data_IF_844685855690
#
_entry.id   IF_844685855690
#
_cell.length_a   1.000
_cell.length_b   1.000
_cell.length_c   1.000
_cell.angle_alpha   90.00
_cell.angle_beta   90.00
_cell.angle_gamma   90.00
#
_symmetry.space_group_name_H-M   'P 1'
#
loop_
_entity.id
_entity.type
_entity.pdbx_description
1 polymer ?
#
# COMPACT_ATOMS: atom_id res chain seq x y z
N UNK A 1 17.01 -22.78 -16.65
CA UNK A 1 16.85 -23.88 -15.93
C UNK A 1 16.75 -23.81 -14.16
N UNK A 2 15.68 -24.22 -14.17
CA UNK A 2 15.78 -23.91 -12.28
C UNK A 2 15.65 -22.52 -11.60
N UNK A 3 14.22 -21.90 -11.56
CA UNK A 3 13.78 -21.32 -10.49
C UNK A 3 13.08 -21.78 -9.85
N UNK A 4 13.25 -22.18 -8.49
CA UNK A 4 12.50 -22.87 -7.38
C UNK A 4 11.17 -22.55 -7.19
N UNK A 5 10.12 -23.65 -7.52
CA UNK A 5 9.35 -23.70 -6.19
C UNK A 5 8.80 -23.16 -4.83
N UNK A 6 8.19 -22.50 -4.52
CA UNK A 6 7.26 -22.26 -3.34
C UNK A 6 7.30 -20.85 -2.86
N UNK A 7 6.39 -19.67 -2.56
CA UNK A 7 5.40 -20.44 -1.71
C UNK A 7 4.16 -19.83 -2.05
N UNK A 8 2.77 -20.17 -2.02
CA UNK A 8 1.35 -19.17 -1.60
C UNK A 8 1.73 -18.56 -1.18
N UNK A 9 1.95 -17.12 -0.95
CA UNK A 9 1.91 -15.91 0.11
C UNK A 9 0.71 -15.80 0.77
N UNK A 10 0.74 -16.15 1.79
CA UNK A 10 -0.41 -16.30 3.20
C UNK A 10 -0.78 -14.78 2.96
N UNK A 11 -1.61 -14.75 3.21
CA UNK A 11 -2.59 -13.29 3.55
C UNK A 11 -1.67 -12.57 4.78
N UNK A 12 -0.70 -12.23 4.57
CA UNK A 12 0.31 -11.90 5.62
C UNK A 12 1.77 -11.28 5.16
N UNK A 13 1.51 -10.75 3.68
CA UNK A 13 2.38 -9.31 3.66
C UNK A 13 2.30 -8.08 4.44
N UNK A 14 2.01 -8.30 6.11
CA UNK A 14 2.35 -7.17 6.94
C UNK A 14 3.74 -6.98 7.28
N UNK A 15 4.13 -5.92 7.14
CA UNK A 15 5.82 -5.69 7.35
C UNK A 15 5.96 -6.47 8.99
N UNK A 16 6.88 -6.52 9.04
CA UNK A 16 7.41 -7.48 10.39
C UNK A 16 7.24 -6.46 11.45
N UNK A 17 7.57 -4.91 11.40
CA UNK A 17 6.38 -4.17 12.10
C UNK A 17 5.48 -4.13 12.39
N UNK A 18 3.98 -4.91 12.08
CA UNK A 18 2.61 -4.90 11.90
C UNK A 18 1.94 -6.08 12.13
N UNK A 19 3.06 -7.09 12.20
CA UNK A 19 2.54 -8.47 12.78
C UNK A 19 2.01 -8.49 14.11
N UNK A 20 2.48 -7.41 14.80
CA UNK A 20 1.96 -7.23 15.99
C UNK A 20 0.93 -6.49 16.70
N UNK A 21 0.06 -5.88 15.15
CA UNK A 21 -1.33 -4.53 15.69
C UNK A 21 -2.64 -5.67 15.76
N UNK A 22 -2.67 -6.30 16.99
CA UNK A 22 -4.21 -6.50 17.52
C UNK A 22 -4.91 -5.46 17.65
N UNK A 23 -5.62 -5.74 17.09
CA UNK A 23 -6.80 -4.65 16.95
C UNK A 23 -7.29 -4.41 17.90
N UNK A 24 -6.61 -2.56 18.42
CA UNK A 24 -6.43 -2.29 20.19
C UNK A 24 -4.92 -1.82 20.19
N UNK A 25 -4.80 -0.52 20.82
CA UNK A 25 -3.78 0.16 21.48
C UNK A 25 -2.75 -0.76 22.01
N UNK A 26 -2.23 -1.10 20.72
CA UNK A 26 -1.21 -1.86 20.82
C UNK A 26 0.20 -0.75 20.33
N UNK A 27 1.03 -0.99 22.18
CA UNK A 27 1.89 0.08 22.30
C UNK A 27 3.11 -0.49 21.82
N UNK A 28 3.70 -0.01 20.40
CA UNK A 28 4.74 0.52 19.97
C UNK A 28 5.11 2.12 20.37
N UNK A 29 6.10 2.34 20.80
CA UNK A 29 6.08 3.88 21.33
C UNK A 29 5.86 4.13 19.65
N UNK A 30 4.60 5.44 20.06
CA UNK A 30 4.74 5.85 18.67
C UNK A 30 3.07 5.62 18.21
N UNK A 31 3.10 4.68 17.84
CA UNK A 31 1.80 3.95 17.30
C UNK A 31 0.30 4.79 18.32
N UNK A 32 -0.50 5.55 18.00
CA UNK A 32 -1.87 5.77 18.61
C UNK A 32 -2.82 4.80 18.18
N UNK A 33 -2.77 4.89 16.57
CA UNK A 33 -3.88 3.98 15.79
C UNK A 33 -3.60 3.23 14.85
N UNK A 34 -4.25 2.09 14.94
CA UNK A 34 -4.29 1.34 13.37
C UNK A 34 -5.36 1.19 12.73
N UNK A 35 -5.86 1.38 11.57
CA UNK A 35 -6.69 1.56 10.89
C UNK A 35 -6.68 0.53 9.71
N UNK A 36 -8.12 -0.65 9.29
CA UNK A 36 -8.24 -1.63 8.38
C UNK A 36 -8.24 -1.26 7.13
N UNK A 37 -8.59 0.05 6.93
CA UNK A 37 -8.30 1.20 5.34
C UNK A 37 -8.19 2.52 5.44
N UNK A 38 -7.82 2.83 4.57
CA UNK A 38 -6.66 4.53 4.61
C UNK A 38 -7.98 5.12 4.58
N UNK A 39 -9.13 4.87 3.77
CA UNK A 39 -10.55 5.86 3.75
C UNK A 39 -11.02 6.75 4.98
N UNK A 40 -10.38 6.12 6.26
CA UNK A 40 -11.00 6.99 7.17
C UNK A 40 -9.73 7.85 7.41
N UNK A 41 -8.66 7.86 6.90
CA UNK A 41 -7.13 8.53 7.65
C UNK A 41 -7.61 9.69 7.51
N UNK A 42 -8.17 10.90 6.39
CA UNK A 42 -8.53 12.11 6.48
C UNK A 42 -9.43 12.55 7.86
N UNK A 43 -10.76 11.84 8.27
CA UNK A 43 -11.16 11.98 9.09
C UNK A 43 -10.87 11.87 10.60
N UNK A 44 -9.66 10.87 10.77
CA UNK A 44 -8.72 10.69 11.78
C UNK A 44 -7.65 12.18 11.85
N UNK A 45 -7.06 12.30 11.00
CA UNK A 45 -6.21 13.79 11.21
C UNK A 45 -6.57 14.58 11.48
N UNK A 46 -7.98 15.06 10.69
CA UNK A 46 -8.86 15.92 11.21
C UNK A 46 -9.22 16.77 12.32
N UNK A 47 -9.46 15.61 12.79
CA UNK A 47 -9.76 15.31 14.74
C UNK A 47 -9.19 14.89 15.43
N UNK A 48 -7.62 14.68 15.31
CA UNK A 48 -6.56 14.72 16.36
C UNK A 48 -5.36 15.45 15.82
N UNK A 49 -4.67 15.50 16.85
CA UNK A 49 -2.86 15.50 16.61
C UNK A 49 -2.10 14.40 16.05
N UNK A 50 -2.69 13.70 15.42
CA UNK A 50 -1.84 12.57 14.85
C UNK A 50 -1.50 12.72 13.29
N UNK A 51 -0.51 11.94 12.76
CA UNK A 51 0.09 12.19 11.55
C UNK A 51 0.17 11.10 11.32
N UNK A 52 -0.24 10.98 9.96
CA UNK A 52 0.19 9.30 9.01
C UNK A 52 0.87 9.44 7.69
N UNK A 53 1.85 8.24 7.85
CA UNK A 53 2.38 8.22 6.53
C UNK A 53 1.70 7.59 5.42
N UNK A 54 1.63 7.72 4.17
CA UNK A 54 0.88 6.73 3.14
C UNK A 54 1.78 7.18 1.93
N UNK A 55 1.84 5.96 0.63
CA UNK A 55 2.34 6.42 -0.72
C UNK A 55 1.95 7.46 -0.89
N UNK A 56 2.80 8.77 -1.59
CA UNK A 56 1.96 9.48 -2.53
C UNK A 56 1.08 9.17 -3.62
N UNK A 57 1.19 8.11 -4.03
CA UNK A 57 -0.26 7.58 -4.98
C UNK A 57 -1.30 7.93 -4.16
N UNK A 58 -1.59 7.42 -2.69
CA UNK A 58 -2.83 7.81 -2.02
C UNK A 58 -3.68 8.90 -2.18
N UNK A 59 -2.58 10.11 -2.48
CA UNK A 59 -3.33 11.51 -2.89
C UNK A 59 -4.08 11.67 -3.75
N UNK A 60 -3.93 10.67 -5.19
CA UNK A 60 -4.58 10.83 -6.28
C UNK A 60 -5.96 10.04 -6.42
N UNK A 61 -5.92 8.97 -4.95
CA UNK A 61 -7.21 8.09 -5.05
C UNK A 61 -8.98 9.43 -4.64
N UNK A 62 -9.72 9.21 -5.08
CA UNK A 62 -11.04 9.50 -4.57
C UNK A 62 -11.27 9.93 -2.90
N UNK A 63 -10.30 10.03 -2.73
CA UNK A 63 -10.32 10.87 -0.91
C UNK A 63 -10.41 12.34 -0.56
N UNK A 64 -10.83 12.38 -0.22
CA UNK A 64 -11.25 13.61 0.41
C UNK A 64 -10.56 14.44 1.53
N UNK A 65 -9.17 14.74 1.07
CA UNK A 65 -7.91 15.17 1.85
C UNK A 65 -8.16 16.53 2.30
N UNK A 66 -9.18 17.29 1.97
CA UNK A 66 -9.19 18.49 2.34
C UNK A 66 -9.42 18.91 3.94
N UNK A 67 -8.94 20.46 4.18
CA UNK A 67 -8.28 20.35 5.60
C UNK A 67 -7.39 19.65 6.42
N UNK A 68 -6.33 19.11 5.08
CA UNK A 68 -4.97 18.28 5.46
C UNK A 68 -4.04 18.13 4.98
N UNK A 69 -3.01 18.65 5.22
CA UNK A 69 -1.73 19.09 5.07
C UNK A 69 -0.26 18.18 4.89
N UNK A 70 0.11 18.32 3.44
CA UNK A 70 0.31 16.97 3.22
C UNK A 70 1.80 17.75 2.99
N UNK A 71 3.24 16.62 3.46
CA UNK A 71 4.45 17.05 3.85
C UNK A 71 5.40 15.78 3.22
N UNK A 72 6.15 15.88 2.69
CA UNK A 72 7.40 14.84 1.82
C UNK A 72 7.62 13.99 3.33
N UNK A 73 7.46 12.47 2.95
CA UNK A 73 7.91 11.77 4.15
C UNK A 73 9.56 11.56 4.28
N UNK A 74 10.26 11.29 5.42
CA UNK A 74 11.39 11.17 5.90
C UNK A 74 12.05 10.33 4.93
N UNK A 75 13.28 10.64 4.39
CA UNK A 75 14.00 10.04 3.58
C UNK A 75 14.69 8.97 3.61
N UNK A 76 14.69 8.34 5.09
CA UNK A 76 15.27 7.18 5.43
C UNK A 76 13.96 5.76 5.21
N UNK A 77 12.98 6.71 4.92
CA UNK A 77 11.60 5.78 4.61
C UNK A 77 11.74 4.98 3.19
N UNK A 78 11.64 3.57 3.32
CA UNK A 78 11.81 3.23 1.70
C UNK A 78 10.63 3.12 1.01
N UNK A 79 10.93 3.27 -0.59
CA UNK A 79 10.28 3.70 -1.56
C UNK A 79 8.99 2.79 -1.24
N UNK A 80 7.88 2.37 -1.70
CA UNK A 80 6.89 2.01 -2.24
C UNK A 80 6.40 1.31 -3.54
N UNK A 81 6.74 0.10 -3.15
CA UNK A 81 6.96 -0.71 -4.22
C UNK A 81 5.53 -1.60 -4.54
N UNK A 82 4.80 -1.47 -5.76
CA UNK A 82 3.85 -2.00 -6.42
C UNK A 82 3.95 -3.41 -7.23
N UNK A 83 3.55 -4.32 -6.62
CA UNK A 83 3.86 -5.93 -7.51
C UNK A 83 2.39 -6.40 -7.98
N UNK A 84 2.44 -7.26 -9.32
CA UNK A 84 1.79 -7.97 -9.13
C UNK A 84 1.83 -9.08 -9.94
N UNK A 85 1.38 -10.22 -9.23
CA UNK A 85 1.08 -11.35 -8.65
C UNK A 85 0.33 -12.44 -9.27
N UNK A 86 0.94 -13.73 -9.81
CA UNK A 86 -0.53 -14.32 -10.93
C UNK A 86 0.27 -16.03 -10.72
N UNK A 87 -0.34 -16.91 -10.94
CA UNK A 87 0.36 -17.72 -10.94
C UNK A 87 0.46 -18.42 -12.57
N UNK A 88 1.95 -19.39 -12.26
CA UNK A 88 2.60 -19.87 -13.62
C UNK A 88 1.56 -20.00 -14.48
N UNK A 89 0.92 -21.02 -14.38
CA UNK A 89 -0.22 -21.43 -15.09
C UNK A 89 -1.10 -20.82 -16.28
N UNK A 90 -0.84 -18.95 -15.77
CA UNK A 90 -1.67 -18.34 -16.84
C UNK A 90 -0.49 -17.19 -17.36
N UNK A 91 0.65 -17.48 -17.00
CA UNK A 91 1.92 -16.95 -17.82
C UNK A 91 1.70 -16.56 -19.32
N UNK A 92 1.09 -17.74 -20.23
CA UNK A 92 1.01 -17.57 -21.26
C UNK A 92 -0.71 -17.22 -21.83
N UNK A 93 -1.19 -17.26 -20.97
CA UNK A 93 -2.82 -16.59 -21.15
C UNK A 93 -3.25 -15.76 -21.84
N UNK A 94 -3.81 -15.71 -22.90
CA UNK A 94 -3.79 -14.45 -23.80
C UNK A 94 -4.53 -13.29 -23.15
N UNK A 95 -5.64 -13.88 -22.56
CA UNK A 95 -6.12 -12.51 -21.39
C UNK A 95 -5.59 -12.33 -20.06
N UNK A 96 -5.32 -12.87 -19.40
CA UNK A 96 -3.89 -12.63 -18.18
C UNK A 96 -2.84 -11.25 -19.20
N UNK A 97 -2.50 -11.81 -19.90
CA UNK A 97 -1.28 -11.26 -20.68
C UNK A 97 -1.47 -10.14 -21.23
N UNK A 98 -3.26 -9.60 -21.76
CA UNK A 98 -3.34 -8.20 -21.66
C UNK A 98 -3.87 -7.65 -20.58
N UNK A 99 -4.38 -8.52 -19.48
CA UNK A 99 -4.85 -7.34 -18.22
C UNK A 99 -3.76 -7.12 -17.98
N UNK A 100 -2.75 -8.10 -17.41
CA UNK A 100 -1.17 -7.15 -17.18
C UNK A 100 -0.44 -5.87 -18.05
N UNK A 101 -0.40 -5.73 -19.32
CA UNK A 101 -0.51 -4.92 -19.44
C UNK A 101 -1.38 -3.50 -18.95
N UNK A 102 -2.26 -3.91 -19.35
CA UNK A 102 -3.70 -2.81 -19.18
C UNK A 102 -3.40 -2.17 -17.95
N UNK A 103 -3.50 -3.16 -16.23
CA UNK A 103 -2.93 -2.70 -15.29
C UNK A 103 -1.15 -2.10 -15.13
N UNK A 104 -0.51 -2.70 -15.68
CA UNK A 104 0.75 -1.86 -15.86
C UNK A 104 1.00 -0.71 -16.20
N UNK A 105 0.00 -0.17 -17.95
CA UNK A 105 0.54 1.03 -17.79
C UNK A 105 -0.43 2.22 -17.56
N UNK A 106 -2.00 1.56 -16.54
CA UNK A 106 -2.52 2.33 -15.57
C UNK A 106 -2.12 2.77 -15.07
N UNK A 107 -0.91 1.87 -13.53
CA UNK A 107 0.45 2.08 -12.65
C UNK A 107 0.97 2.64 -12.62
N UNK A 108 1.63 3.05 -14.12
CA UNK A 108 2.65 3.85 -14.58
C UNK A 108 2.33 5.06 -14.68
N UNK A 109 1.22 5.51 -15.31
CA UNK A 109 0.44 6.65 -15.49
C UNK A 109 -0.04 7.08 -13.89
N UNK A 110 -0.34 6.66 -12.87
CA UNK A 110 -0.63 6.87 -11.50
C UNK A 110 0.45 6.94 -11.03
N UNK A 111 1.95 6.27 -10.85
CA UNK A 111 2.78 6.60 -10.07
C UNK A 111 3.43 7.93 -10.60
N UNK A 112 3.61 8.58 -12.15
CA UNK A 112 4.37 9.31 -12.54
C UNK A 112 3.76 10.55 -12.57
N UNK A 113 2.20 10.75 -12.14
CA UNK A 113 1.37 12.01 -10.78
C UNK A 113 2.13 12.73 -10.10
N UNK A 114 3.09 13.94 -10.30
CA UNK A 114 3.31 14.84 -9.09
C UNK A 114 2.47 14.62 -8.33
#
# INVERSE_FOLDING_TARGET
GRHQHLANTPIEFVPAGMSGISYGTSARGGIRAALPSLLALPAIVRATDLVATVPRTTLAAPIDFTDVVTLDAPKELPDAVHSIWWHDRFDRDPAHEWLRDVVRTAALATIERP
#
